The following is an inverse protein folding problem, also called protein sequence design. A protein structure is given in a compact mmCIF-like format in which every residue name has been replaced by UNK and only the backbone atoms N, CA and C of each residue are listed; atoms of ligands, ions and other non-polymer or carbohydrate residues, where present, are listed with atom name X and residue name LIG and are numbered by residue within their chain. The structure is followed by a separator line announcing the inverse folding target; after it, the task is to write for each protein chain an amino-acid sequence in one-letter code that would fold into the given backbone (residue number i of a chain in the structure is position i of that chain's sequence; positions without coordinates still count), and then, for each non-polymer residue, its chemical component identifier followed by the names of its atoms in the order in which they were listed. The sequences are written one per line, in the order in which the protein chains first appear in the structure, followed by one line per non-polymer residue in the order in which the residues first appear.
data_IF_643843238767
#
_entry.id   IF_643843238767
#
_cell.length_a   1.000
_cell.length_b   1.000
_cell.length_c   1.000
_cell.angle_alpha   90.00
_cell.angle_beta   90.00
_cell.angle_gamma   90.00
#
_symmetry.space_group_name_H-M   'P 1'
#
loop_
_entity.id
_entity.type
_entity.pdbx_description
1 polymer ?
#
# COMPACT_ATOMS: atom_id res chain seq x y z
N UNK A 1 12.64 -16.25 -0.91
CA UNK A 1 12.15 -15.18 -2.23
C UNK A 1 11.52 -13.75 -1.46
N UNK A 2 11.81 -12.92 -2.34
CA UNK A 2 11.30 -12.09 -2.11
C UNK A 2 10.79 -11.00 -3.34
N UNK A 3 9.29 -10.58 -3.27
CA UNK A 3 8.91 -10.32 -4.61
C UNK A 3 8.37 -8.52 -4.83
N UNK A 4 8.67 -7.62 -5.80
CA UNK A 4 8.35 -6.42 -5.96
C UNK A 4 8.01 -6.26 -7.24
N UNK A 5 7.17 -5.62 -7.67
CA UNK A 5 6.75 -5.44 -8.72
C UNK A 5 6.92 -3.72 -9.19
N UNK A 6 7.08 -3.61 -10.78
CA UNK A 6 7.16 -1.92 -11.15
C UNK A 6 6.22 -1.37 -10.09
N UNK A 7 6.67 0.04 -9.97
CA UNK A 7 5.98 0.94 -9.87
C UNK A 7 5.77 1.97 -10.99
N UNK A 8 4.70 2.96 -10.97
CA UNK A 8 4.59 3.76 -11.92
C UNK A 8 5.46 4.60 -12.27
N UNK A 9 6.21 5.04 -11.46
CA UNK A 9 7.57 6.25 -11.23
C UNK A 9 8.74 5.52 -11.22
N UNK A 10 8.94 4.34 -11.06
CA UNK A 10 10.22 3.45 -10.82
C UNK A 10 10.05 1.99 -10.85
N UNK A 11 11.24 1.28 -11.58
CA UNK A 11 11.12 -0.07 -11.92
C UNK A 11 11.46 -0.47 -10.74
N UNK A 12 11.13 -1.88 -10.45
CA UNK A 12 11.63 -3.20 -9.28
C UNK A 12 13.07 -2.84 -8.95
N UNK A 13 13.70 -3.21 -10.32
CA UNK A 13 15.14 -3.18 -9.76
C UNK A 13 15.64 -2.03 -9.24
N UNK A 14 15.50 -0.61 -10.15
CA UNK A 14 15.52 0.31 -9.37
C UNK A 14 15.07 0.19 -7.88
N UNK A 15 14.03 -0.01 -7.23
CA UNK A 15 13.40 -0.02 -5.80
C UNK A 15 14.82 -1.50 -4.97
N UNK A 16 15.30 -1.96 -5.40
CA UNK A 16 15.61 -2.98 -5.04
C UNK A 16 17.23 -2.73 -4.81
N UNK A 17 18.02 -1.83 -5.72
CA UNK A 17 19.11 -1.17 -5.58
C UNK A 17 18.86 0.02 -4.25
N UNK A 18 18.08 0.73 -4.51
CA UNK A 18 18.02 1.92 -3.73
C UNK A 18 17.64 1.81 -2.41
N UNK A 19 17.39 0.69 -2.06
CA UNK A 19 16.70 -0.28 -1.05
C UNK A 19 18.06 -1.06 -0.45
N UNK A 20 19.03 -0.82 -0.93
CA UNK A 20 19.83 -2.20 -0.61
C UNK A 20 19.19 -3.78 -0.37
N UNK A 21 17.66 -3.76 -0.31
CA UNK A 21 16.93 -4.76 -0.54
C UNK A 21 17.52 -6.28 -0.74
N UNK A 22 18.03 -6.34 -2.52
CA UNK A 22 18.60 -7.33 -2.86
C UNK A 22 20.20 -7.81 -2.33
N UNK A 23 20.67 -6.98 -1.35
CA UNK A 23 21.97 -7.41 -1.17
C UNK A 23 21.35 -8.08 0.15
N UNK A 24 20.50 -7.65 0.90
CA UNK A 24 20.05 -8.39 2.32
C UNK A 24 19.32 -9.72 1.81
N UNK A 25 18.23 -9.75 0.85
CA UNK A 25 18.34 -11.25 0.86
C UNK A 25 19.52 -12.04 0.53
N UNK A 26 20.39 -11.40 0.06
CA UNK A 26 21.60 -12.52 -1.39
C UNK A 26 22.24 -13.30 0.40
N UNK A 27 22.54 -11.95 1.44
CA UNK A 27 22.88 -12.03 2.63
C UNK A 27 22.90 -13.55 3.27
N UNK A 28 21.19 -13.54 2.76
CA UNK A 28 20.24 -14.34 3.87
C UNK A 28 20.18 -16.04 2.95
N UNK A 29 20.41 -16.03 1.77
CA UNK A 29 21.24 -17.37 0.99
C UNK A 29 19.50 -17.12 -0.17
N UNK A 30 18.67 -15.58 0.27
CA UNK A 30 17.87 -15.82 -0.61
C UNK A 30 18.00 -15.10 -2.25
N UNK A 31 16.78 -15.17 -2.84
CA UNK A 31 16.71 -14.64 -4.14
C UNK A 31 15.52 -13.30 -4.25
N UNK A 32 15.67 -12.39 -5.23
CA UNK A 32 14.86 -11.24 -5.61
C UNK A 32 13.87 -11.85 -6.73
N UNK A 33 13.03 -11.31 -6.91
CA UNK A 33 11.93 -11.28 -8.52
C UNK A 33 11.41 -10.29 -8.57
N UNK A 34 11.20 -10.27 -9.60
CA UNK A 34 10.35 -8.74 -10.33
C UNK A 34 9.15 -9.08 -10.87
N UNK A 35 7.91 -8.98 -10.07
CA UNK A 35 6.69 -9.41 -10.06
C UNK A 35 5.84 -9.33 -11.57
N UNK A 36 6.35 -8.51 -12.04
CA UNK A 36 6.28 -7.55 -13.56
C UNK A 36 6.56 -8.10 -14.70
N UNK A 37 7.46 -9.06 -14.26
CA UNK A 37 8.14 -10.31 -15.12
C UNK A 37 7.42 -11.91 -15.38
N UNK A 38 6.54 -11.77 -14.41
CA UNK A 38 6.19 -13.21 -14.15
C UNK A 38 5.05 -13.63 -14.90
N UNK A 39 4.74 -15.04 -14.89
CA UNK A 39 3.51 -15.42 -15.26
C UNK A 39 2.48 -15.14 -14.54
N UNK A 40 1.53 -14.26 -15.03
CA UNK A 40 0.12 -14.02 -14.61
C UNK A 40 -1.02 -15.11 -14.77
N UNK A 41 -1.61 -15.21 -13.62
CA UNK A 41 -3.03 -15.89 -13.47
C UNK A 41 -4.24 -14.87 -13.32
N UNK A 42 -5.23 -15.09 -14.31
CA UNK A 42 -6.51 -14.34 -14.69
C UNK A 42 -7.38 -15.13 -13.22
N UNK A 43 -7.37 -13.89 -11.89
CA UNK A 43 -8.49 -14.10 -10.93
C UNK A 43 -9.77 -13.96 -11.31
N UNK A 44 -11.13 -14.27 -11.61
CA UNK A 44 -12.09 -13.84 -11.71
C UNK A 44 -13.18 -13.92 -10.74
N UNK A 45 -13.89 -12.87 -10.43
CA UNK A 45 -14.80 -12.78 -9.45
C UNK A 45 -16.62 -12.98 -9.90
N UNK A 46 -15.91 -13.96 -10.80
CA UNK A 46 -17.56 -13.95 -11.10
C UNK A 46 -19.00 -13.47 -10.60
N UNK A 47 -19.08 -13.90 -9.36
CA UNK A 47 -20.42 -14.00 -8.84
C UNK A 47 -20.33 -12.60 -7.22
N UNK A 48 -18.66 -11.42 -7.97
CA UNK A 48 -19.43 -10.18 -7.13
C UNK A 48 -19.98 -9.27 -7.98
N UNK A 49 -20.75 -8.53 -7.42
CA UNK A 49 -21.51 -7.24 -8.43
C UNK A 49 -20.54 -5.91 -7.96
N UNK A 50 -19.31 -6.27 -7.18
CA UNK A 50 -18.79 -4.68 -7.28
C UNK A 50 -16.88 -4.98 -8.43
N UNK A 51 -16.72 -3.87 -8.65
CA UNK A 51 -15.48 -3.86 -9.28
C UNK A 51 -14.72 -4.35 -8.82
N UNK A 52 -13.31 -4.72 -9.21
CA UNK A 52 -13.13 -5.27 -10.26
C UNK A 52 -13.66 -6.55 -10.84
N UNK A 53 -13.87 -6.88 -11.53
CA UNK A 53 -14.74 -8.32 -11.67
C UNK A 53 -13.37 -9.35 -12.30
N UNK A 54 -12.46 -8.82 -12.13
CA UNK A 54 -11.01 -9.93 -12.21
C UNK A 54 -9.65 -8.78 -12.10
N UNK A 55 -9.01 -9.96 -11.69
CA UNK A 55 -7.67 -9.56 -10.97
C UNK A 55 -6.13 -10.41 -11.45
N UNK A 56 -5.42 -9.97 -11.62
CA UNK A 56 -4.18 -10.45 -12.32
C UNK A 56 -3.16 -10.63 -11.60
N UNK A 57 -3.18 -12.05 -10.77
CA UNK A 57 -1.93 -11.80 -10.22
C UNK A 57 -0.88 -13.14 -10.63
N UNK A 58 0.94 -12.82 -9.97
CA UNK A 58 2.13 -13.25 -10.74
C UNK A 58 1.19 -15.09 -9.61
N UNK A 59 1.84 -16.12 -10.62
CA UNK A 59 1.62 -17.74 -10.41
C UNK A 59 2.62 -17.94 -9.28
N UNK A 60 3.88 -17.77 -9.07
CA UNK A 60 4.71 -17.54 -8.23
C UNK A 60 4.30 -17.70 -6.70
N UNK A 61 3.05 -16.26 -6.63
CA UNK A 61 2.87 -16.04 -4.95
C UNK A 61 1.68 -16.94 -5.07
N UNK A 62 0.61 -16.94 -5.65
CA UNK A 62 -0.37 -18.30 -6.01
C UNK A 62 -0.14 -19.26 -5.65
N UNK A 63 1.01 -20.07 -6.22
CA UNK A 63 1.80 -21.38 -5.95
C UNK A 63 2.07 -21.41 -5.10
N UNK A 64 2.85 -21.06 -3.83
CA UNK A 64 3.65 -20.26 -2.96
C UNK A 64 2.93 -21.58 -1.36
N UNK A 65 3.74 -22.00 -1.03
CA UNK A 65 3.29 -22.64 0.14
C UNK A 65 2.71 -21.61 1.09
N UNK A 66 3.50 -20.90 1.74
CA UNK A 66 3.35 -19.72 2.29
C UNK A 66 3.78 -18.15 1.86
N UNK A 67 2.94 -17.15 2.42
CA UNK A 67 2.67 -15.75 2.00
C UNK A 67 3.29 -14.66 3.30
N UNK A 68 4.87 -14.06 3.38
CA UNK A 68 5.15 -13.29 4.41
C UNK A 68 4.95 -11.87 3.93
N UNK A 69 4.05 -10.97 4.43
CA UNK A 69 4.09 -9.80 4.07
C UNK A 69 4.86 -9.00 4.95
N UNK A 70 5.67 -8.01 4.43
CA UNK A 70 7.03 -7.13 4.77
C UNK A 70 6.64 -5.80 4.38
N UNK A 71 5.78 -5.03 5.09
CA UNK A 71 5.32 -3.84 4.98
C UNK A 71 6.14 -2.82 5.90
N UNK A 72 5.79 -1.42 5.71
CA UNK A 72 6.65 -0.16 6.05
C UNK A 72 5.37 0.41 7.00
N UNK A 73 5.48 0.85 8.33
CA UNK A 73 4.59 1.68 8.84
C UNK A 73 4.61 3.18 8.50
N UNK A 74 2.84 3.73 7.68
CA UNK A 74 3.63 5.03 6.96
C UNK A 74 2.09 5.55 6.86
N UNK A 75 1.69 6.96 6.84
CA UNK A 75 0.69 7.76 6.54
C UNK A 75 0.70 7.40 4.66
N UNK A 76 -0.51 7.93 4.40
CA UNK A 76 -0.09 8.10 2.96
C UNK A 76 -1.39 8.83 2.16
N UNK A 77 -1.32 9.69 1.08
CA UNK A 77 -2.15 10.82 1.07
C UNK A 77 -3.41 10.75 0.81
N UNK A 78 -3.75 9.53 0.00
CA UNK A 78 -4.94 9.28 -0.77
C UNK A 78 -5.81 8.29 0.10
N UNK A 79 -4.92 7.76 1.20
CA UNK A 79 -5.51 5.74 1.64
C UNK A 79 -5.48 6.78 3.63
N UNK A 80 -4.94 7.84 3.99
CA UNK A 80 -4.59 7.89 5.48
C UNK A 80 -3.94 7.45 5.69
N UNK A 81 -3.37 5.91 5.85
CA UNK A 81 -2.37 4.78 6.32
C UNK A 81 -2.19 3.97 5.02
N UNK A 82 -0.88 3.56 5.18
CA UNK A 82 -0.41 2.50 4.59
C UNK A 82 0.32 1.66 5.54
N UNK A 83 0.10 0.20 5.47
CA UNK A 83 0.72 -0.66 6.07
C UNK A 83 0.51 -2.16 5.34
N UNK A 84 -0.01 -3.54 6.09
CA UNK A 84 -0.01 -4.87 5.45
C UNK A 84 -0.93 -4.81 4.54
N UNK A 85 -2.10 -4.64 4.59
CA UNK A 85 -3.17 -5.07 3.79
C UNK A 85 -3.03 -4.21 1.95
N UNK A 86 -2.54 -2.86 2.50
CA UNK A 86 -2.13 -1.68 1.32
C UNK A 86 -0.83 -2.00 0.92
N UNK A 87 0.04 -3.11 1.12
CA UNK A 87 1.55 -3.78 0.90
C UNK A 87 1.21 -4.67 -0.29
N UNK A 88 -0.16 -5.64 -0.46
CA UNK A 88 -0.42 -6.40 -1.20
C UNK A 88 -1.11 -5.92 -2.34
N UNK A 89 -1.02 -4.71 -2.48
CA UNK A 89 -1.32 -4.35 -3.75
C UNK A 89 0.22 -4.01 -4.31
N UNK A 90 0.95 -3.71 -3.91
CA UNK A 90 2.27 -4.44 -4.81
C UNK A 90 2.46 -5.71 -5.30
N UNK A 91 1.16 -6.65 -5.14
CA UNK A 91 1.54 -7.84 -5.86
C UNK A 91 0.96 -7.62 -7.24
N UNK A 92 0.13 -6.14 -7.72
CA UNK A 92 -0.64 -6.62 -8.74
C UNK A 92 0.78 -6.14 -9.86
N UNK A 93 0.70 -6.97 -10.89
CA UNK A 93 2.20 -6.76 -11.57
C UNK A 93 1.96 -6.01 -12.67
N UNK A 94 1.22 -4.81 -12.65
CA UNK A 94 0.87 -3.78 -13.89
C UNK A 94 1.07 -2.17 -13.38
N UNK A 95 2.28 -1.70 -14.14
CA UNK A 95 2.16 0.00 -14.26
C UNK A 95 0.89 1.19 -14.37
N UNK A 96 -0.53 0.16 -14.94
CA UNK A 96 -1.61 0.47 -15.15
C UNK A 96 -2.48 0.46 -13.75
N UNK A 97 -2.02 -0.56 -12.65
CA UNK A 97 -2.78 -0.56 -11.21
C UNK A 97 -3.45 0.90 -10.44
N UNK A 98 -2.59 1.91 -11.19
CA UNK A 98 -3.61 3.61 -11.15
C UNK A 98 -5.10 3.62 -11.29
N UNK A 99 -5.23 2.74 -12.30
CA UNK A 99 -7.06 2.36 -13.05
C UNK A 99 -7.89 1.80 -11.87
N UNK A 100 -7.33 0.52 -10.45
CA UNK A 100 -8.15 -0.10 -9.52
C UNK A 100 -8.50 0.90 -8.73
N UNK A 101 -7.79 2.43 -8.73
CA UNK A 101 -8.05 3.49 -7.87
C UNK A 101 -9.07 3.74 -7.43
N UNK A 102 -10.12 4.16 -7.89
CA UNK A 102 -11.45 3.59 -7.74
C UNK A 102 -11.92 2.49 -7.33
N UNK A 103 -11.73 1.49 -7.08
CA UNK A 103 -12.41 0.17 -6.52
C UNK A 103 -11.32 -0.12 -4.69
N UNK A 104 -10.50 0.96 -4.90
CA UNK A 104 -9.13 0.48 -3.64
C UNK A 104 -9.87 -0.10 -2.33
N UNK A 105 -11.14 0.38 -1.55
CA UNK A 105 -11.43 -0.69 -0.63
C UNK A 105 -11.73 -2.14 -1.21
N UNK A 106 -12.22 -2.17 -2.38
CA UNK A 106 -12.99 -4.10 -2.65
C UNK A 106 -11.46 -4.52 -3.09
N UNK A 107 -10.03 -4.11 -3.76
CA UNK A 107 -9.52 -4.23 -4.20
C UNK A 107 -8.63 -4.81 -3.08
N UNK A 108 -8.03 -4.12 -2.18
CA UNK A 108 -7.76 -4.95 -1.19
C UNK A 108 -8.10 -5.77 -0.03
N UNK A 109 -9.92 -5.48 0.07
CA UNK A 109 -10.83 -6.98 0.63
C UNK A 109 -10.02 -7.88 -0.46
N UNK A 110 -10.23 -8.24 -1.75
CA UNK A 110 -10.05 -9.26 -2.65
C UNK A 110 -8.55 -9.57 -2.39
N UNK A 111 -7.45 -8.77 -2.81
CA UNK A 111 -5.93 -9.44 -2.06
C UNK A 111 -5.73 -9.64 -0.94
N UNK A 112 -6.15 -9.32 0.23
CA UNK A 112 -6.43 -9.64 1.85
C UNK A 112 -6.80 -11.27 1.39
N UNK A 113 -8.21 -11.39 0.82
CA UNK A 113 -8.95 -12.66 0.68
C UNK A 113 -7.76 -13.84 -0.09
N UNK A 114 -7.51 -13.17 -0.97
CA UNK A 114 -6.55 -14.09 -2.07
C UNK A 114 -5.05 -14.92 -1.38
N UNK A 115 -4.45 -13.75 -0.93
CA UNK A 115 -3.06 -13.78 -0.76
C UNK A 115 -3.03 -14.20 0.84
N UNK A 116 -3.90 -14.01 1.72
CA UNK A 116 -3.79 -14.37 3.08
C UNK A 116 -2.48 -14.45 3.72
N UNK A 117 -1.57 -13.69 4.40
CA UNK A 117 -0.46 -13.88 4.24
C UNK A 117 -0.27 -14.86 5.85
N UNK A 118 0.67 -15.54 6.13
CA UNK A 118 0.35 -16.67 6.95
C UNK A 118 1.30 -16.04 7.76
N UNK A 119 2.15 -14.91 7.72
CA UNK A 119 3.12 -14.11 8.69
C UNK A 119 3.00 -12.86 8.00
N UNK A 120 2.68 -11.70 8.96
CA UNK A 120 2.58 -10.66 8.77
C UNK A 120 3.93 -9.63 9.26
N UNK A 121 4.79 -8.53 8.86
CA UNK A 121 5.30 -8.30 9.24
C UNK A 121 5.67 -6.30 9.29
N UNK A 122 5.08 -5.54 10.11
CA UNK A 122 5.77 -4.45 9.62
C UNK A 122 6.51 -3.95 11.00
N UNK A 123 7.76 -3.52 9.67
CA UNK A 123 8.76 -2.87 10.00
C UNK A 123 8.66 -1.27 10.61
N UNK A 124 8.47 -1.37 11.90
CA UNK A 124 8.26 0.27 12.43
C UNK A 124 9.57 0.69 12.67
N UNK A 125 10.34 0.60 12.55
CA UNK A 125 11.71 0.83 13.20
C UNK A 125 11.74 2.45 12.94
N UNK A 126 11.77 2.93 11.30
CA UNK A 126 11.31 4.22 11.50
C UNK A 126 10.25 4.35 10.39
N UNK A 127 9.20 4.82 10.86
CA UNK A 127 7.76 5.32 10.44
C UNK A 127 8.09 6.05 9.26
N UNK A 128 6.58 6.40 8.64
CA UNK A 128 6.91 7.11 7.95
C UNK A 128 5.45 8.71 8.40
N UNK A 129 5.47 10.10 8.25
CA UNK A 129 4.36 10.75 8.67
C UNK A 129 4.00 11.98 7.51
N UNK A 130 3.38 12.29 7.96
CA UNK A 130 3.10 13.99 7.09
C UNK A 130 2.47 13.01 5.24
N UNK A 131 3.15 13.41 4.17
CA UNK A 131 3.01 13.70 3.45
C UNK A 131 3.29 12.55 2.52
N UNK A 132 3.18 10.91 3.28
CA UNK A 132 3.71 9.70 2.39
C UNK A 132 2.81 9.40 1.15
N UNK A 133 2.79 8.97 0.22
CA UNK A 133 3.95 7.89 0.74
C UNK A 133 5.57 7.70 0.23
N UNK A 134 5.46 9.06 -0.36
CA UNK A 134 7.23 9.62 -1.21
C UNK A 134 7.39 10.82 -0.13
N UNK A 135 6.93 11.58 -0.04
CA UNK A 135 7.22 13.20 0.85
C UNK A 135 6.99 13.19 2.15
N UNK A 136 6.80 12.11 3.10
CA UNK A 136 6.46 11.99 4.40
C UNK A 136 8.05 12.05 4.78
N UNK A 137 7.66 12.61 6.58
CA UNK A 137 8.99 12.91 7.31
C UNK A 137 9.37 11.56 8.01
N UNK A 138 10.27 10.89 7.90
CA UNK A 138 10.84 9.85 8.76
C UNK A 138 10.55 9.74 10.21
N UNK A 139 9.91 8.90 11.13
CA UNK A 139 9.95 8.94 12.47
C UNK A 139 10.40 7.57 13.01
N UNK A 140 11.64 7.74 14.01
CA UNK A 140 11.95 6.91 14.52
C UNK A 140 10.60 6.00 15.68
N UNK A 141 10.52 5.03 15.66
CA UNK A 141 9.31 4.42 16.51
C UNK A 141 10.32 2.76 16.94
N UNK A 142 10.90 2.54 16.85
CA UNK A 142 11.77 1.06 17.10
C UNK A 142 11.13 0.12 17.54
N UNK A 143 9.99 0.11 16.46
CA UNK A 143 9.03 -1.16 16.46
C UNK A 143 8.87 -2.00 15.90
N UNK A 144 8.52 -3.39 15.73
CA UNK A 144 8.37 -4.38 14.64
C UNK A 144 6.65 -5.37 15.32
N UNK A 145 6.22 -5.03 14.52
CA UNK A 145 4.61 -5.77 14.46
C UNK A 145 4.40 -7.11 13.53
N UNK A 146 4.23 -7.94 14.20
CA UNK A 146 4.00 -9.26 13.83
C UNK A 146 2.84 -9.92 14.29
N UNK A 147 2.26 -10.94 13.14
CA UNK A 147 0.72 -11.54 13.63
C UNK A 147 0.95 -12.32 11.66
N UNK A 148 0.26 -13.56 12.49
CA UNK A 148 -0.53 -14.41 11.63
C UNK A 148 -1.88 -14.01 11.13
N UNK A 149 -2.06 -12.52 11.51
CA UNK A 149 -3.39 -11.57 10.72
C UNK A 149 -2.96 -10.20 10.23
N UNK A 150 -3.17 -10.07 8.67
CA UNK A 150 -2.66 -8.61 8.19
C UNK A 150 -3.70 -7.92 8.94
N UNK A 151 -4.79 -7.80 8.82
CA UNK A 151 -5.48 -7.02 9.38
C UNK A 151 -5.79 -6.81 10.77
N UNK A 152 -5.53 -7.48 11.75
CA UNK A 152 -5.33 -7.74 12.96
C UNK A 152 -3.56 -6.71 13.30
N UNK A 153 -2.58 -6.81 12.68
CA UNK A 153 -1.58 -6.36 12.61
C UNK A 153 -1.78 -4.75 12.10
N UNK A 154 -2.23 -4.71 10.95
CA UNK A 154 -2.90 -3.19 10.48
C UNK A 154 -3.62 -2.42 11.92
N UNK A 155 -4.37 -3.20 12.36
CA UNK A 155 -5.14 -2.90 13.83
C UNK A 155 -4.54 -1.58 14.24
N UNK A 156 -4.09 -3.03 15.02
CA UNK A 156 -2.89 -2.38 16.03
C UNK A 156 -1.66 -1.09 15.65
N UNK A 157 -1.48 -1.23 14.50
CA UNK A 157 -0.60 -0.05 14.13
C UNK A 157 -1.13 1.06 13.92
N UNK A 158 -2.58 1.30 13.30
CA UNK A 158 -3.50 2.59 13.64
C UNK A 158 -3.28 3.13 15.01
N UNK A 159 -3.49 2.45 15.92
CA UNK A 159 -3.63 2.46 17.66
C UNK A 159 -2.15 3.66 18.18
N UNK A 160 -1.11 2.55 17.50
CA UNK A 160 0.40 2.63 17.79
C UNK A 160 0.32 4.61 16.87
N UNK A 161 -0.26 4.14 16.06
CA UNK A 161 -0.09 5.70 14.97
C UNK A 161 -1.07 6.81 15.27
N UNK A 162 -1.78 6.30 17.11
CA UNK A 162 -2.63 7.61 17.02
C UNK A 162 -3.75 7.62 16.20
N UNK A 163 -4.23 6.71 15.37
CA UNK A 163 -5.23 6.83 14.30
C UNK A 163 -6.43 5.66 14.42
N UNK A 164 -7.31 6.30 14.39
CA UNK A 164 -8.94 5.03 14.58
C UNK A 164 -8.76 4.23 13.15
N UNK A 165 -9.90 3.33 13.14
CA UNK A 165 -9.80 2.68 12.23
C UNK A 165 -11.29 2.78 11.17
N UNK A 166 -12.38 4.23 11.64
CA UNK A 166 -12.75 4.76 11.31
C UNK A 166 -12.53 5.77 10.06
N UNK A 167 -11.18 6.75 10.27
CA UNK A 167 -10.77 6.98 9.63
C UNK A 167 -10.19 6.33 8.21
N UNK A 168 -9.81 5.32 8.02
CA UNK A 168 -8.87 4.43 7.14
C UNK A 168 -10.40 3.53 6.36
N UNK A 169 -10.70 4.19 5.49
CA UNK A 169 -11.76 3.76 4.27
C UNK A 169 -11.80 1.93 4.07
N UNK A 170 -10.79 1.46 3.84
CA UNK A 170 -10.52 0.09 3.51
C UNK A 170 -10.40 -0.53 4.64
N UNK A 171 -9.55 -0.54 5.30
CA UNK A 171 -9.21 -1.54 6.98
C UNK A 171 -10.96 -1.75 7.84
N UNK A 172 -11.38 -0.35 7.29
CA UNK A 172 -12.85 -0.49 8.59
C UNK A 172 -13.78 -1.50 7.27
N UNK A 173 -13.60 -1.39 6.40
CA UNK A 173 -14.59 -1.86 5.03
C UNK A 173 -13.79 -3.30 5.13
N UNK A 174 -13.05 -3.82 5.45
CA UNK A 174 -12.59 -5.35 5.69
C UNK A 174 -12.75 -6.07 7.54
N UNK A 175 -12.52 -5.07 8.17
CA UNK A 175 -13.04 -5.19 9.08
C UNK A 175 -14.48 -5.65 9.45
N UNK A 176 -15.11 -5.01 8.84
CA UNK A 176 -16.28 -4.90 9.12
C UNK A 176 -17.18 -6.19 8.11
N UNK A 177 -16.63 -6.31 7.05
CA UNK A 177 -16.61 -8.19 6.35
C UNK A 177 -15.93 -9.13 6.85
N UNK A 178 -14.92 -8.48 7.79
CA UNK A 178 -14.56 -9.80 8.55
C UNK A 178 -15.18 -9.98 10.10
N UNK A 179 -15.67 -9.20 10.60
CA UNK A 179 -16.45 -8.82 11.74
C UNK A 179 -15.17 -9.03 12.74
N UNK A 180 -13.88 -8.82 12.82
CA UNK A 180 -12.98 -8.17 13.17
C UNK A 180 -13.41 -7.13 14.23
N UNK A 181 -13.24 -7.02 15.61
CA UNK A 181 -13.04 -5.74 16.50
C UNK A 181 -11.63 -5.79 17.01
N UNK A 182 -11.61 -5.04 17.62
CA UNK A 182 -9.96 -4.44 18.50
C UNK A 182 -10.19 -5.16 19.91
N UNK A 183 -11.64 -5.58 20.56
CA UNK A 183 -11.47 -6.33 21.19
C UNK A 183 -11.24 -7.85 20.87
N UNK A 184 -11.04 -8.20 20.05
CA UNK A 184 -10.51 -9.88 19.53
C UNK A 184 -9.18 -10.17 19.35
N UNK A 185 -8.34 -8.68 19.52
CA UNK A 185 -7.05 -8.88 19.24
C UNK A 185 -6.18 -8.98 20.27
N UNK A 186 -5.23 -9.65 20.26
CA UNK A 186 -4.49 -10.05 21.85
C UNK A 186 -3.01 -9.97 21.21
N UNK A 187 -3.11 -9.02 21.99
CA UNK A 187 -1.13 -8.51 21.94
C UNK A 187 -0.51 -9.43 22.96
N UNK A 188 0.77 -9.52 22.50
CA UNK A 188 1.90 -10.14 23.15
C UNK A 188 3.06 -8.96 22.81
N UNK A 189 3.71 -8.79 24.10
CA UNK A 189 5.25 -7.97 23.64
C UNK A 189 4.71 -6.87 24.33
N UNK A 190 5.19 -5.68 24.17
CA UNK A 190 4.82 -3.99 24.00
C UNK A 190 3.27 -3.80 24.47
N UNK A 191 3.08 -2.64 25.25
CA UNK A 191 1.89 -2.82 25.42
C UNK A 191 1.47 -1.68 24.32
N UNK A 192 0.67 -1.13 23.76
CA UNK A 192 0.04 -0.30 22.62
C UNK A 192 0.53 1.16 23.28
N UNK A 193 0.21 1.27 24.33
CA UNK A 193 0.43 3.06 24.64
C UNK A 193 1.98 3.50 25.17
N UNK A 194 2.64 2.15 25.42
CA UNK A 194 4.05 2.16 25.87
C UNK A 194 5.18 2.71 24.40
N UNK A 195 4.15 2.37 23.17
CA UNK A 195 4.83 2.91 21.62
C UNK A 195 3.99 3.98 21.37
N UNK A 196 3.05 4.21 21.50
CA UNK A 196 1.78 4.93 20.74
C UNK A 196 2.96 6.55 20.39
N UNK A 197 2.54 7.08 19.39
CA UNK A 197 2.79 8.38 18.85
C UNK A 197 1.70 8.88 17.90
N UNK A 198 1.18 9.54 18.27
CA UNK A 198 0.20 10.15 16.97
C UNK A 198 1.08 10.90 16.12
N UNK A 199 0.43 10.05 14.74
CA UNK A 199 1.83 10.86 13.30
C UNK A 199 0.68 11.94 12.75
N UNK A 200 1.35 13.03 12.32
CA UNK A 200 1.05 14.27 11.74
C UNK A 200 0.61 13.33 9.94
N UNK A 201 -0.57 13.75 10.27
CA UNK A 201 -1.50 13.17 8.92
C UNK A 201 -1.18 14.06 7.82
N UNK A 202 -1.22 13.41 6.49
CA UNK A 202 -1.10 14.22 4.96
C UNK A 202 -1.79 15.59 4.99
N UNK A 203 -1.13 16.61 4.70
CA UNK A 203 -1.89 17.82 3.91
C UNK A 203 -2.45 17.54 2.86
N UNK A 204 -3.53 17.72 2.87
CA UNK A 204 -4.83 17.89 1.52
C UNK A 204 -4.79 19.37 1.10
N UNK A 205 -4.29 19.55 0.12
CA UNK A 205 -4.17 21.16 -0.57
C UNK A 205 -5.15 20.86 -1.95
N UNK A 206 -5.86 21.95 -2.23
CA UNK A 206 -6.37 21.78 -3.66
C UNK A 206 -5.81 20.40 -4.80
N UNK A 207 -4.66 20.77 -4.86
CA UNK A 207 -4.45 20.15 -5.98
C UNK A 207 -4.78 18.33 -5.60
N UNK A 208 -4.08 18.47 -4.51
CA UNK A 208 -4.85 16.57 -3.59
C UNK A 208 -5.89 16.30 -3.51
N UNK A 209 -7.19 17.30 -3.13
CA UNK A 209 -8.71 17.32 -3.19
C UNK A 209 -9.09 16.97 -4.47
N UNK A 210 -8.37 17.30 -5.79
CA UNK A 210 -8.85 17.62 -7.19
C UNK A 210 -8.34 16.23 -7.82
N UNK A 211 -7.08 15.83 -7.31
CA UNK A 211 -6.44 14.05 -7.70
C UNK A 211 -8.09 13.14 -6.70
N UNK A 212 -8.20 13.07 -5.79
CA UNK A 212 -8.66 12.20 -4.81
C UNK A 212 -10.19 11.92 -5.35
N UNK A 213 -11.00 13.54 -6.09
CA UNK A 213 -11.97 13.39 -6.74
C UNK A 213 -12.14 12.42 -8.05
N UNK A 214 -10.74 12.64 -8.70
CA UNK A 214 -10.44 11.87 -10.34
C UNK A 214 -10.32 10.67 -9.62
N UNK A 215 -9.48 10.04 -8.93
CA UNK A 215 -9.19 8.86 -8.46
C UNK A 215 -10.85 8.11 -7.52
N UNK A 216 -11.92 8.82 -7.79
CA UNK A 216 -13.00 8.38 -7.32
C UNK A 216 -14.13 7.74 -8.31
N UNK A 217 -13.43 8.12 -9.56
CA UNK A 217 -14.66 8.27 -10.80
C UNK A 217 -13.29 7.49 -11.63
N UNK A 218 -13.78 6.62 -12.25
CA UNK A 218 -13.14 5.51 -13.28
C UNK A 218 -13.01 6.46 -14.61
N UNK A 219 -13.75 7.04 -15.20
CA UNK A 219 -13.99 6.99 -16.13
C UNK A 219 -12.46 8.83 -16.32
N UNK A 220 -12.83 9.46 -15.35
CA UNK A 220 -11.73 10.33 -15.06
C UNK A 220 -10.16 9.62 -14.65
N UNK A 221 -9.99 8.64 -14.06
CA UNK A 221 -8.97 8.38 -14.08
C UNK A 221 -8.59 7.15 -14.22
N UNK A 222 -8.87 6.93 -15.32
CA UNK A 222 -8.95 6.67 -17.10
C UNK A 222 -8.31 7.20 -17.81
N UNK A 223 -9.20 8.45 -18.31
CA UNK A 223 -8.29 9.75 -19.30
C UNK A 223 -7.30 9.95 -18.59
N UNK A 224 -7.48 10.68 -17.17
CA UNK A 224 -6.68 11.58 -17.10
C UNK A 224 -4.89 11.16 -16.39
N UNK A 225 -4.90 9.45 -16.53
CA UNK A 225 -3.55 8.58 -16.33
C UNK A 225 -3.64 7.88 -17.42
N UNK A 226 -4.75 8.01 -18.84
CA UNK A 226 -3.78 7.38 -19.94
C UNK A 226 -2.98 7.28 -20.80
N UNK A 227 -2.00 8.18 -19.91
CA UNK A 227 -0.91 8.81 -20.50
C UNK A 227 0.05 9.62 -20.06
N UNK A 228 1.13 9.15 -19.86
CA UNK A 228 2.67 10.62 -19.30
C UNK A 228 2.17 11.64 -19.47
N UNK A 229 2.10 12.15 -20.63
CA UNK A 229 1.78 13.70 -21.05
C UNK A 229 0.96 14.53 -20.43
N UNK A 230 -0.61 13.37 -20.03
CA UNK A 230 -1.27 14.54 -19.40
C UNK A 230 -1.25 14.65 -18.02
N UNK A 231 -0.32 13.18 -17.25
CA UNK A 231 0.37 13.40 -16.21
C UNK A 231 0.76 14.66 -16.03
N UNK A 232 1.95 14.67 -16.81
CA UNK A 232 3.02 15.31 -16.66
C UNK A 232 2.67 16.99 -16.82
N UNK A 233 1.03 17.53 -17.37
CA UNK A 233 0.72 18.83 -17.67
C UNK A 233 0.28 18.66 -16.23
N UNK A 234 -0.63 17.87 -15.21
CA UNK A 234 -1.35 17.92 -14.02
C UNK A 234 0.17 18.31 -12.79
N UNK A 235 0.94 17.72 -12.85
CA UNK A 235 2.28 18.00 -12.03
C UNK A 235 2.50 19.20 -12.56
N UNK A 236 3.13 19.84 -13.56
CA UNK A 236 3.27 20.93 -13.84
C UNK A 236 2.10 22.45 -13.14
N UNK A 237 1.02 22.27 -13.46
CA UNK A 237 0.34 22.89 -12.60
C UNK A 237 -0.18 22.41 -10.92
N UNK A 238 0.20 21.79 -10.94
CA UNK A 238 0.25 20.86 -9.31
C UNK A 238 1.77 22.01 -8.68
N UNK A 239 2.98 22.17 -9.09
CA UNK A 239 3.79 22.73 -9.38
C UNK A 239 3.61 24.27 -9.08
N UNK A 240 2.88 24.86 -9.97
CA UNK A 240 2.81 26.40 -10.28
C UNK A 240 1.80 26.48 -9.01
N UNK A 241 0.91 26.09 -9.17
CA UNK A 241 -0.07 26.46 -7.68
C UNK A 241 0.99 25.95 -6.31
N UNK A 242 1.78 25.39 -6.28
CA UNK A 242 2.45 25.13 -4.98
C UNK A 242 3.90 26.54 -4.81
N UNK A 243 3.81 27.62 -6.04
CA UNK A 243 4.90 28.08 -5.60
C UNK A 243 6.12 27.14 -6.34
N UNK A 244 6.52 26.54 -7.08
CA UNK A 244 8.04 25.52 -6.86
C UNK A 244 8.07 25.49 -8.35
N UNK A 245 9.22 25.84 -8.19
CA UNK A 245 9.82 25.76 -10.02
C UNK A 245 9.45 24.55 -10.51
N UNK A 246 9.10 24.93 -12.17
CA UNK A 246 8.42 24.18 -12.70
C UNK A 246 10.02 23.07 -13.44
N UNK A 247 10.74 22.67 -12.79
CA UNK A 247 11.60 21.69 -13.90
C UNK A 247 11.15 20.81 -14.60
N UNK A 248 11.57 21.66 -15.69
CA UNK A 248 11.22 21.20 -17.21
C UNK A 248 12.14 19.89 -17.98
N UNK A 249 11.79 18.75 -17.02
CA UNK A 249 12.24 17.39 -17.92
C UNK A 249 11.17 16.60 -18.69
#
# INVERSE_FOLDING_TARGET
MVGESDGYNYSCQFAFEKTGLKEAVQKADGSVINLSEEEVVKINFKNSTKSPKELFLPKSILESDAIVDLALMKTHEFTTYSGAIKNLFGCIPSNRRIFLHPFLDEVFFKLYFILNPQLTIIDGRVGLEGNGPTKGDPIKMDVILTSNSALATDIIALEIMGLNLDQVSHLNYIASKRMLSRDRIKIKGLEVEEVARKFRLPKIDLPVKAQMQIYRNEFLTKILFCSLDIVKIFQKITLAYRGKAIEVN
#
